data_IF_443446887992
#
_entry.id   IF_443446887992
#
_cell.length_a   1.000
_cell.length_b   1.000
_cell.length_c   1.000
_cell.angle_alpha   90.00
_cell.angle_beta   90.00
_cell.angle_gamma   90.00
#
_symmetry.space_group_name_H-M   'P 1'
#
loop_
_entity.id
_entity.type
_entity.pdbx_description
1 polymer ?
#
# COMPACT_ATOMS: atom_id res chain seq x y z
N UNK A 1 -22.08 -1.81 20.47
CA UNK A 1 -20.75 -2.47 20.91
C UNK A 1 -20.24 -3.03 18.94
N UNK A 2 -19.12 -1.85 18.68
CA UNK A 2 -18.41 -2.67 17.39
C UNK A 2 -18.06 -3.88 17.20
N UNK A 3 -18.22 -4.72 15.75
CA UNK A 3 -18.15 -5.95 16.01
C UNK A 3 -16.96 -5.87 15.32
N UNK A 4 -16.37 -7.89 15.58
CA UNK A 4 -14.99 -8.10 15.02
C UNK A 4 -14.64 -7.46 13.28
N UNK A 5 -15.50 -8.02 12.90
CA UNK A 5 -15.53 -7.32 11.40
C UNK A 5 -15.30 -6.04 11.05
N UNK A 6 -15.86 -5.02 11.85
CA UNK A 6 -15.56 -3.72 11.70
C UNK A 6 -13.98 -3.15 12.35
N UNK A 7 -14.06 -4.19 13.56
CA UNK A 7 -12.49 -3.94 14.15
C UNK A 7 -11.46 -3.92 13.03
N UNK A 8 -11.62 -5.32 11.98
CA UNK A 8 -10.45 -5.95 11.32
C UNK A 8 -10.25 -4.77 10.13
N UNK A 9 -11.24 -4.56 9.52
CA UNK A 9 -10.95 -2.82 8.68
C UNK A 9 -10.52 -1.83 9.05
N UNK A 10 -10.89 -1.10 10.34
CA UNK A 10 -9.92 -0.31 11.16
C UNK A 10 -8.55 -0.26 11.55
N UNK A 11 -8.40 -1.37 12.03
CA UNK A 11 -7.07 -1.92 12.27
C UNK A 11 -6.18 -1.77 10.46
N UNK A 12 -6.91 -2.89 9.72
CA UNK A 12 -5.89 -2.82 8.06
C UNK A 12 -6.14 -1.47 7.76
N UNK A 13 -6.94 -0.57 8.31
CA UNK A 13 -6.77 0.68 7.45
C UNK A 13 -5.48 1.76 8.11
N UNK A 14 -5.30 1.54 9.67
CA UNK A 14 -3.87 1.75 10.07
C UNK A 14 -2.75 1.13 9.95
N UNK A 15 -2.52 -0.23 9.33
CA UNK A 15 -1.39 -1.13 8.94
C UNK A 15 -1.20 -0.16 7.99
N UNK A 16 -2.43 -0.03 6.70
CA UNK A 16 -2.33 0.71 5.70
C UNK A 16 -1.26 1.67 5.33
N UNK A 17 -1.76 2.93 6.66
CA UNK A 17 -1.31 3.97 6.95
C UNK A 17 0.77 3.70 7.12
N UNK A 18 0.80 2.59 7.57
CA UNK A 18 2.08 2.59 8.09
C UNK A 18 3.12 1.78 6.93
N UNK A 19 2.22 1.23 5.98
CA UNK A 19 2.75 0.34 4.88
C UNK A 19 3.00 1.71 3.78
N UNK A 20 1.77 3.14 3.82
CA UNK A 20 2.48 3.45 2.83
C UNK A 20 3.87 4.81 3.53
N UNK A 21 3.59 4.53 4.58
CA UNK A 21 4.91 5.37 5.52
C UNK A 21 6.30 4.91 4.87
N UNK A 22 6.44 3.30 4.72
CA UNK A 22 7.15 2.93 5.04
C UNK A 22 7.79 2.52 3.37
N UNK A 23 6.32 3.15 2.43
CA UNK A 23 6.81 2.67 1.19
C UNK A 23 7.17 4.62 0.71
N UNK A 24 7.71 5.36 1.03
CA UNK A 24 7.86 6.75 1.02
C UNK A 24 7.13 7.40 0.77
N UNK A 25 5.65 7.17 1.59
CA UNK A 25 4.56 8.43 1.61
C UNK A 25 4.80 9.25 3.05
N UNK A 26 4.37 10.07 2.72
CA UNK A 26 4.10 11.05 4.01
C UNK A 26 2.33 10.98 4.22
N UNK A 27 2.06 10.19 5.40
CA UNK A 27 0.33 10.15 5.75
C UNK A 27 -0.25 11.42 5.95
N UNK A 28 -0.90 11.74 5.70
CA UNK A 28 -1.46 13.37 5.57
C UNK A 28 -2.85 13.30 7.16
N UNK A 29 -2.86 14.37 7.30
CA UNK A 29 -3.68 14.67 8.11
C UNK A 29 -4.88 16.01 7.92
N UNK A 30 -5.78 16.19 8.32
CA UNK A 30 -6.50 17.28 8.03
C UNK A 30 -5.39 18.54 8.58
N UNK A 31 -4.57 18.73 9.30
CA UNK A 31 -3.59 19.57 9.93
C UNK A 31 -2.53 20.15 8.60
N UNK A 32 -2.57 18.98 7.71
CA UNK A 32 -1.46 19.54 6.36
C UNK A 32 -2.00 20.28 5.46
N UNK A 33 -3.42 20.64 5.76
CA UNK A 33 -3.53 21.92 4.76
C UNK A 33 -3.76 22.91 5.27
N UNK A 34 -2.74 23.89 5.18
CA UNK A 34 -2.88 25.16 5.23
C UNK A 34 -3.82 26.09 4.86
N UNK A 35 -4.46 25.72 4.17
CA UNK A 35 -5.80 26.95 3.59
C UNK A 35 -6.67 26.84 4.74
N UNK A 36 -7.19 28.13 4.88
CA UNK A 36 -8.60 28.36 5.71
C UNK A 36 -9.68 28.21 4.74
N UNK A 37 -10.83 27.93 5.74
CA UNK A 37 -12.34 28.00 5.07
C UNK A 37 -12.33 29.43 4.25
N UNK A 38 -12.72 29.57 2.90
CA UNK A 38 -14.17 28.51 2.08
C UNK A 38 -12.97 27.45 1.30
N UNK A 39 -11.66 27.56 1.46
CA UNK A 39 -10.67 27.09 0.56
C UNK A 39 -10.11 25.90 1.15
N UNK A 40 -10.49 25.05 2.20
CA UNK A 40 -9.69 24.13 2.54
C UNK A 40 -10.03 23.51 1.83
N UNK A 41 -9.10 21.88 1.12
CA UNK A 41 -9.30 20.69 0.70
C UNK A 41 -9.27 19.50 2.01
N UNK A 42 -8.62 19.22 2.44
CA UNK A 42 -8.54 18.36 3.67
C UNK A 42 -9.27 18.52 5.06
N UNK A 43 -10.11 17.68 5.24
CA UNK A 43 -10.83 17.99 6.62
C UNK A 43 -11.01 16.75 7.62
N UNK A 44 -11.47 16.98 8.79
CA UNK A 44 -11.51 15.51 9.55
C UNK A 44 -12.47 15.74 9.87
N UNK A 45 -13.44 14.54 9.40
CA UNK A 45 -15.01 14.94 9.79
C UNK A 45 -15.48 13.60 10.45
N UNK A 46 -16.69 13.32 11.13
CA UNK A 46 -17.00 11.79 11.96
C UNK A 46 -16.52 10.66 11.39
N UNK A 47 -15.82 10.31 10.30
CA UNK A 47 -16.17 9.11 9.52
C UNK A 47 -14.47 9.13 9.07
N UNK A 48 -13.20 9.93 9.57
CA UNK A 48 -11.85 10.32 9.18
C UNK A 48 -11.82 11.13 8.16
N UNK A 49 -10.87 11.10 7.47
CA UNK A 49 -10.48 12.46 6.44
C UNK A 49 -11.31 12.35 5.56
N UNK A 50 -11.34 13.68 4.81
CA UNK A 50 -12.19 14.11 3.63
C UNK A 50 -10.89 14.83 2.99
N UNK A 51 -11.59 14.44 1.72
CA UNK A 51 -11.20 15.53 0.75
C UNK A 51 -11.79 16.16 -0.54
N UNK A 52 -10.99 17.12 -0.62
CA UNK A 52 -12.48 18.28 -1.63
C UNK A 52 -12.38 18.00 -2.63
N UNK A 53 -13.44 17.39 -3.70
CA UNK A 53 -13.49 17.16 -4.89
C UNK A 53 -13.98 18.70 -5.59
N UNK A 54 -14.50 18.71 -6.74
CA UNK A 54 -15.33 19.72 -7.47
C UNK A 54 -16.72 19.77 -7.04
N UNK A 55 -17.58 18.48 -6.96
CA UNK A 55 -18.48 18.48 -6.91
C UNK A 55 -18.88 17.62 -5.18
N UNK A 56 -17.96 17.09 -4.66
CA UNK A 56 -18.55 16.42 -3.27
C UNK A 56 -16.85 16.38 -2.70
N UNK A 57 -17.13 16.26 -1.08
CA UNK A 57 -16.23 15.45 -0.11
C UNK A 57 -16.27 13.90 -0.45
N UNK A 58 -15.01 13.31 -0.70
CA UNK A 58 -14.72 12.01 -0.60
C UNK A 58 -14.00 11.90 0.76
N UNK A 59 -14.65 10.52 1.30
CA UNK A 59 -13.52 9.80 2.16
C UNK A 59 -12.43 8.99 2.07
N UNK A 60 -11.64 9.35 2.29
CA UNK A 60 -9.98 8.44 2.31
C UNK A 60 -10.22 7.40 3.75
N UNK A 61 -9.95 6.09 3.48
CA UNK A 61 -9.44 5.38 4.40
C UNK A 61 -8.16 5.87 5.23
N UNK A 62 -7.19 5.80 4.24
CA UNK A 62 -5.49 6.59 4.41
C UNK A 62 -5.76 7.61 3.09
N UNK A 63 -4.49 8.92 3.60
CA UNK A 63 -4.60 9.36 2.43
C UNK A 63 -2.77 9.81 2.79
N UNK A 64 -2.15 9.28 1.40
CA UNK A 64 -0.57 9.32 1.99
C UNK A 64 -0.13 10.53 0.21
N UNK A 65 0.95 11.50 0.74
CA UNK A 65 1.60 12.56 0.15
C UNK A 65 3.11 11.57 -0.75
N UNK A 66 3.08 11.56 -2.00
CA UNK A 66 4.51 10.88 -2.16
C UNK A 66 5.71 11.94 -1.77
N UNK A 67 6.57 11.61 -1.12
CA UNK A 67 8.14 12.37 -0.69
C UNK A 67 8.75 12.88 -1.88
N UNK A 68 8.50 12.18 -2.77
CA UNK A 68 9.60 12.27 -4.12
C UNK A 68 8.56 12.85 -5.48
N UNK A 69 9.02 14.20 -5.76
CA UNK A 69 8.03 14.88 -6.88
C UNK A 69 9.08 14.53 -7.94
N UNK A 70 8.25 13.34 -9.17
CA UNK A 70 8.85 13.20 -10.53
C UNK A 70 9.25 14.15 -10.62
N UNK A 71 10.42 14.33 -11.97
CA UNK A 71 10.63 15.39 -12.51
C UNK A 71 9.77 16.13 -13.70
N UNK A 72 9.13 16.74 -13.56
CA UNK A 72 7.86 17.80 -14.72
C UNK A 72 6.62 17.01 -14.47
N UNK A 73 6.40 16.74 -13.24
CA UNK A 73 5.17 16.23 -12.24
C UNK A 73 4.74 16.95 -11.47
N UNK A 74 3.66 16.86 -11.22
CA UNK A 74 2.87 16.87 -10.01
C UNK A 74 3.14 16.38 -8.71
N UNK A 75 3.02 17.09 -7.38
CA UNK A 75 3.07 16.13 -6.39
C UNK A 75 2.20 15.04 -6.49
N UNK A 76 2.54 13.91 -6.01
CA UNK A 76 1.26 12.68 -6.22
C UNK A 76 0.71 12.44 -4.60
N UNK A 77 -0.64 12.53 -4.80
CA UNK A 77 -1.30 12.27 -3.74
C UNK A 77 -1.98 10.96 -3.82
N UNK A 78 -2.14 9.65 -2.77
CA UNK A 78 -2.46 8.60 -2.83
C UNK A 78 -4.03 8.22 -1.58
N UNK A 79 -5.20 8.41 -2.46
CA UNK A 79 -6.38 7.68 -1.51
C UNK A 79 -6.06 6.47 -1.25
N UNK A 80 -5.98 6.07 -0.17
CA UNK A 80 -6.14 4.28 -0.20
C UNK A 80 -7.66 4.00 0.26
N UNK A 81 -8.06 2.97 -0.42
CA UNK A 81 -9.09 2.30 0.54
C UNK A 81 -9.17 0.54 0.99
N UNK A 82 -9.42 0.34 1.85
CA UNK A 82 -9.31 -0.86 2.75
C UNK A 82 -10.06 -1.65 2.77
N UNK A 83 -10.02 -2.75 2.12
CA UNK A 83 -11.21 -3.72 2.20
C UNK A 83 -10.94 -5.44 2.61
N UNK A 84 -11.08 -5.64 4.07
CA UNK A 84 -11.19 -6.44 4.92
C UNK A 84 -12.49 -7.44 4.76
N UNK A 85 -12.59 -7.98 3.85
CA UNK A 85 -14.21 -8.82 2.97
C UNK A 85 -13.79 -10.41 2.97
N UNK A 86 -14.95 -11.26 2.80
CA UNK A 86 -14.39 -12.81 2.43
C UNK A 86 -14.91 -12.95 1.04
N UNK A 87 -15.66 -11.85 0.57
CA UNK A 87 -15.86 -11.59 -0.98
C UNK A 87 -14.61 -11.15 -1.88
N UNK A 88 -14.01 -11.23 -2.99
CA UNK A 88 -13.73 -10.56 -4.13
C UNK A 88 -14.60 -9.05 -4.25
N UNK A 89 -13.60 -7.81 -4.42
CA UNK A 89 -13.87 -6.73 -4.97
C UNK A 89 -14.67 -6.21 -6.09
N UNK A 90 -15.63 -6.00 -5.90
CA UNK A 90 -16.20 -5.91 -7.60
C UNK A 90 -15.88 -4.75 -8.02
N UNK A 91 -16.67 -4.53 -9.47
CA UNK A 91 -16.58 -3.51 -10.24
C UNK A 91 -17.13 -2.12 -9.44
N UNK A 92 -18.03 -2.39 -9.09
CA UNK A 92 -18.43 -1.11 -8.63
C UNK A 92 -17.59 -0.49 -7.31
N UNK A 93 -16.84 -0.62 -6.55
CA UNK A 93 -15.41 -0.39 -6.08
C UNK A 93 -14.97 0.49 -6.26
N UNK A 94 -14.42 -0.18 -7.83
CA UNK A 94 -13.32 0.02 -8.70
C UNK A 94 -13.36 1.39 -9.46
N UNK A 95 -15.02 1.09 -9.88
CA UNK A 95 -15.94 2.39 -10.87
C UNK A 95 -15.99 3.68 -9.41
N UNK A 96 -16.50 3.27 -8.26
CA UNK A 96 -16.28 4.20 -7.00
C UNK A 96 -14.99 5.27 -6.84
N UNK A 97 -13.60 4.20 -6.77
CA UNK A 97 -12.26 5.04 -6.65
C UNK A 97 -12.52 5.43 -7.88
N UNK A 98 -12.83 5.40 -9.31
CA UNK A 98 -12.20 6.29 -10.31
C UNK A 98 -13.09 7.64 -10.36
N UNK A 99 -14.39 7.48 -9.74
CA UNK A 99 -14.92 8.71 -9.54
C UNK A 99 -14.60 9.65 -8.74
N UNK A 100 -14.03 8.87 -7.30
CA UNK A 100 -13.35 9.63 -6.54
C UNK A 100 -12.26 10.41 -7.31
N UNK A 101 -11.25 10.05 -7.80
CA UNK A 101 -10.03 10.35 -7.85
C UNK A 101 -10.20 11.16 -9.26
N UNK A 102 -11.52 10.94 -10.20
CA UNK A 102 -11.74 12.29 -11.16
C UNK A 102 -12.37 13.58 -10.37
N UNK A 103 -13.15 13.60 -9.47
CA UNK A 103 -13.75 14.65 -9.28
C UNK A 103 -12.91 15.42 -8.17
N UNK A 104 -12.04 15.16 -7.44
CA UNK A 104 -10.80 15.17 -6.62
C UNK A 104 -9.82 15.92 -8.03
N UNK A 105 -9.49 15.69 -8.89
CA UNK A 105 -8.49 15.76 -9.97
C UNK A 105 -9.38 17.43 -10.61
N UNK A 106 -10.25 17.22 -10.67
CA UNK A 106 -11.42 18.30 -11.27
C UNK A 106 -11.58 19.47 -10.74
N UNK A 107 -11.16 19.21 -9.04
CA UNK A 107 -11.19 20.12 -8.12
C UNK A 107 -9.68 21.33 -9.07
N UNK A 108 -9.90 22.38 -9.94
CA UNK A 108 -8.69 22.62 -10.11
C UNK A 108 -8.44 24.34 -9.45
N UNK A 109 -8.14 24.30 -8.75
CA UNK A 109 -7.63 25.87 -8.32
C UNK A 109 -6.38 26.26 -7.90
N UNK A 110 -5.81 26.84 -8.69
CA UNK A 110 -4.47 27.86 -8.92
C UNK A 110 -4.11 28.78 -8.23
N UNK A 111 -4.82 29.60 -7.73
CA UNK A 111 -4.84 30.73 -7.03
C UNK A 111 -5.92 31.29 -6.19
N UNK A 112 -5.26 31.51 -5.02
CA UNK A 112 -6.41 32.03 -4.17
C UNK A 112 -6.50 33.52 -3.73
N UNK A 113 -7.74 34.07 -3.77
CA UNK A 113 -8.05 35.47 -3.38
C UNK A 113 -8.71 35.60 -2.55
N UNK A 114 -7.68 36.39 -1.32
CA UNK A 114 -7.83 36.80 -0.05
C UNK A 114 -8.11 38.29 0.01
N UNK A 115 -9.57 38.77 0.02
CA UNK A 115 -10.04 39.93 -0.33
C UNK A 115 -9.45 40.68 -1.45
N UNK A 116 -8.84 41.93 -0.81
CA UNK A 116 -8.73 43.29 -2.09
C UNK A 116 -7.05 42.99 -2.61
N UNK A 117 -6.36 41.58 -1.76
CA UNK A 117 -4.80 41.58 -1.66
C UNK A 117 -4.11 40.90 -3.46
N UNK A 118 -3.21 40.22 -3.20
CA UNK A 118 -2.59 39.89 -4.06
C UNK A 118 -3.14 38.64 -4.13
N UNK A 119 -3.19 37.67 -5.52
CA UNK A 119 -3.76 35.94 -5.77
C UNK A 119 -2.25 35.48 -4.95
N UNK A 120 -2.63 34.45 -4.27
CA UNK A 120 -1.64 33.74 -3.28
C UNK A 120 -1.28 32.50 -4.45
N UNK A 121 -0.51 32.15 -5.06
CA UNK A 121 -0.61 30.79 -5.98
C UNK A 121 -0.84 29.50 -5.12
N UNK A 122 -1.09 28.43 -5.33
CA UNK A 122 -1.66 26.98 -5.05
C UNK A 122 -0.70 26.09 -5.46
N UNK A 123 -0.35 25.77 -4.83
CA UNK A 123 0.18 23.65 -5.43
C UNK A 123 -0.90 22.70 -5.57
N UNK A 124 -0.81 22.76 -7.06
CA UNK A 124 -1.63 21.28 -7.38
C UNK A 124 -1.20 19.77 -7.07
N UNK A 125 -2.23 19.17 -6.90
CA UNK A 125 -1.65 17.91 -6.40
C UNK A 125 -2.30 16.83 -7.51
N UNK A 126 -1.73 15.85 -7.93
CA UNK A 126 -2.23 14.93 -8.96
C UNK A 126 -2.62 13.51 -7.94
N UNK A 127 -3.69 13.43 -7.78
CA UNK A 127 -4.50 12.04 -6.97
C UNK A 127 -4.52 10.96 -7.44
N UNK A 128 -4.16 10.08 -6.86
CA UNK A 128 -3.62 8.60 -7.68
C UNK A 128 -5.05 7.74 -6.60
N UNK A 129 -5.36 6.62 -7.47
CA UNK A 129 -6.15 5.71 -6.08
C UNK A 129 -5.25 4.25 -5.81
N UNK A 130 -5.56 3.56 -4.64
CA UNK A 130 -5.63 2.29 -4.81
C UNK A 130 -6.21 1.86 -3.65
N UNK A 131 -6.74 0.40 -3.90
CA UNK A 131 -7.52 -0.83 -3.16
C UNK A 131 -6.67 -1.68 -3.02
N UNK A 132 -6.45 -1.68 -1.60
CA UNK A 132 -5.97 -2.93 -1.09
C UNK A 132 -6.93 -4.06 -0.57
N UNK A 133 -6.90 -4.97 -0.88
CA UNK A 133 -8.44 -6.30 -0.47
C UNK A 133 -7.44 -7.62 0.04
N UNK A 134 -8.38 -7.78 0.93
CA UNK A 134 -7.55 -9.48 1.56
C UNK A 134 -8.53 -10.51 0.97
N UNK A 135 -9.45 -10.22 -0.11
CA UNK A 135 -9.64 -11.39 -0.49
C UNK A 135 -10.15 -11.48 -2.00
N UNK A 136 -8.77 -10.58 -2.61
CA UNK A 136 -8.69 -10.44 -4.49
C UNK A 136 -9.69 -9.38 -5.01
N UNK A 137 -9.69 -9.51 -5.92
CA UNK A 137 -10.84 -8.67 -7.02
C UNK A 137 -11.43 -9.49 -8.01
N UNK A 138 -12.69 -9.33 -8.67
CA UNK A 138 -13.45 -9.84 -9.75
C UNK A 138 -12.35 -9.30 -10.80
N UNK A 139 -12.72 -10.25 -12.18
CA UNK A 139 -11.92 -10.12 -13.10
C UNK A 139 -12.36 -8.63 -13.50
N UNK A 140 -13.75 -8.36 -13.94
CA UNK A 140 -14.37 -6.98 -14.28
C UNK A 140 -13.79 -5.74 -13.24
N UNK A 141 -13.43 -5.98 -12.31
CA UNK A 141 -12.95 -5.05 -11.67
C UNK A 141 -11.05 -5.08 -11.94
N UNK A 142 -10.38 -6.05 -12.01
CA UNK A 142 -8.78 -5.74 -12.43
C UNK A 142 -9.24 -5.29 -13.63
N UNK A 143 -10.02 -5.52 -14.94
CA UNK A 143 -9.80 -4.75 -16.32
C UNK A 143 -10.21 -3.47 -15.75
N UNK A 144 -11.31 -3.21 -15.24
CA UNK A 144 -11.54 -1.73 -15.09
C UNK A 144 -10.51 -1.01 -14.40
N UNK A 145 -9.73 -1.20 -13.71
CA UNK A 145 -8.66 -1.20 -12.89
C UNK A 145 -8.05 -0.37 -13.36
N UNK A 146 -6.91 -1.49 -14.40
CA UNK A 146 -6.04 -1.31 -15.06
C UNK A 146 -6.68 -0.38 -16.14
N UNK A 147 -7.54 -0.35 -17.05
CA UNK A 147 -7.87 1.07 -17.87
C UNK A 147 -7.78 2.25 -17.14
N UNK A 148 -7.94 2.40 -15.90
CA UNK A 148 -8.44 3.65 -15.44
C UNK A 148 -7.39 3.85 -14.54
N UNK A 149 -6.21 3.14 -14.31
CA UNK A 149 -4.55 3.59 -13.41
C UNK A 149 -5.08 3.58 -12.40
N UNK A 150 -6.33 2.95 -11.75
CA UNK A 150 -6.56 2.63 -10.07
C UNK A 150 -5.50 0.68 -9.84
N UNK A 151 -4.70 1.50 -8.61
CA UNK A 151 -4.00 0.35 -8.14
C UNK A 151 -4.38 -0.89 -7.49
N UNK A 152 -4.90 -1.54 -8.06
CA UNK A 152 -5.23 -3.06 -7.40
C UNK A 152 -4.33 -3.71 -6.28
N UNK A 153 -4.13 -3.66 -4.87
CA UNK A 153 -3.11 -4.74 -4.07
C UNK A 153 -3.73 -5.69 -3.38
N UNK A 154 -3.59 -6.75 -4.15
CA UNK A 154 -4.57 -8.06 -3.39
C UNK A 154 -3.48 -9.14 -2.05
N UNK A 155 -3.72 -8.23 -1.16
CA UNK A 155 -3.75 -8.72 0.15
C UNK A 155 -4.26 -10.21 0.17
N UNK A 156 -4.87 -11.07 -0.96
CA UNK A 156 -5.49 -12.88 -0.55
C UNK A 156 -3.72 -13.45 -0.91
N UNK A 157 -2.51 -12.97 -1.80
CA UNK A 157 -1.75 -13.24 -2.02
C UNK A 157 -0.92 -14.12 -0.72
N UNK A 158 -0.27 -15.01 -1.35
CA UNK A 158 0.30 -15.78 0.31
C UNK A 158 1.42 -14.98 0.72
N UNK A 159 2.24 -14.17 0.27
CA UNK A 159 2.98 -13.03 0.35
C UNK A 159 2.88 -12.39 1.64
N UNK A 160 1.34 -12.02 1.69
CA UNK A 160 0.56 -11.11 2.51
C UNK A 160 -0.15 -12.28 4.02
N UNK A 161 -0.01 -13.30 3.60
CA UNK A 161 -0.54 -14.05 4.59
C UNK A 161 -0.25 -13.94 6.49
N UNK A 162 0.79 -13.35 6.53
CA UNK A 162 1.70 -12.83 8.00
C UNK A 162 0.73 -11.73 8.19
N UNK A 163 0.85 -10.87 7.29
CA UNK A 163 -0.10 -9.31 7.77
C UNK A 163 -1.22 -9.63 7.82
N UNK A 164 -2.34 -10.45 7.01
CA UNK A 164 -3.73 -10.87 7.77
C UNK A 164 -3.63 -11.59 8.69
N UNK A 165 -2.99 -12.35 8.99
CA UNK A 165 -2.95 -12.88 10.45
C UNK A 165 -2.62 -12.22 11.49
N UNK A 166 -2.03 -11.26 11.66
CA UNK A 166 -1.34 -10.28 12.54
C UNK A 166 -2.83 -9.52 12.86
N UNK A 167 -3.50 -8.81 11.90
CA UNK A 167 -4.86 -7.96 11.71
C UNK A 167 -6.15 -8.65 12.62
N UNK A 168 -5.95 -10.18 12.11
CA UNK A 168 -7.11 -10.76 12.16
C UNK A 168 -6.84 -11.47 14.17
N UNK A 169 -5.58 -11.40 14.11
CA UNK A 169 -5.39 -11.43 15.62
C UNK A 169 -5.86 -10.66 16.57
N UNK A 170 -5.46 -9.61 15.94
CA UNK A 170 -5.39 -8.16 17.09
C UNK A 170 -6.46 -7.32 17.13
N UNK A 171 -7.60 -7.71 15.86
CA UNK A 171 -9.05 -7.46 16.10
C UNK A 171 -10.01 -8.64 17.05
N UNK A 172 -9.14 -9.85 16.68
CA UNK A 172 -10.20 -10.62 17.40
C UNK A 172 -10.40 -10.59 19.24
N UNK A 173 -8.77 -10.23 19.51
CA UNK A 173 -8.02 -10.36 20.89
C UNK A 173 -8.92 -9.30 21.32
N UNK A 174 -8.96 -7.39 21.09
CA UNK A 174 -9.21 -6.39 20.76
C UNK A 174 -10.94 -6.31 21.09
N UNK A 175 -11.69 -7.39 20.54
CA UNK A 175 -13.21 -7.51 20.32
C UNK A 175 -13.23 -8.62 21.31
N UNK A 176 -12.81 -9.42 21.43
CA UNK A 176 -13.06 -10.34 23.21
C UNK A 176 -12.53 -8.77 24.25
N UNK A 177 -11.70 -8.49 24.34
CA UNK A 177 -11.87 -7.36 25.20
C UNK A 177 -12.57 -6.70 25.80
N UNK A 178 -13.14 -5.77 24.27
CA UNK A 178 -14.12 -4.79 24.51
C UNK A 178 -15.60 -5.51 25.19
N UNK A 179 -15.59 -6.97 24.90
CA UNK A 179 -16.77 -7.82 25.56
C UNK A 179 -16.76 -7.12 27.08
N UNK A 180 -15.98 -7.63 27.82
CA UNK A 180 -15.58 -7.55 28.88
C UNK A 180 -15.65 -6.32 29.41
N UNK A 181 -15.89 -5.03 29.20
CA UNK A 181 -16.21 -3.37 28.91
C UNK A 181 -17.44 -2.97 29.49
N UNK A 182 -18.02 -2.35 30.80
CA UNK A 182 -18.83 -1.98 30.94
C UNK A 182 -19.56 -1.21 29.73
N UNK A 183 -20.70 -1.32 29.49
CA UNK A 183 -21.11 -0.45 28.11
C UNK A 183 -20.72 1.47 28.09
N UNK A 184 -20.81 2.12 29.34
CA UNK A 184 -20.38 3.13 29.70
C UNK A 184 -18.49 3.80 29.68
N UNK A 185 -17.89 2.39 29.74
CA UNK A 185 -16.28 2.92 29.32
C UNK A 185 -15.73 1.73 28.65
N UNK A 186 -16.71 1.71 27.78
CA UNK A 186 -15.93 1.34 25.91
C UNK A 186 -15.52 2.57 25.40
N UNK A 187 -14.14 2.30 25.05
CA UNK A 187 -13.42 3.11 24.33
C UNK A 187 -13.95 3.06 22.81
N UNK A 188 -13.97 4.54 22.45
CA UNK A 188 -14.18 5.02 21.17
C UNK A 188 -13.26 4.55 19.87
N UNK A 189 -13.64 3.97 18.97
CA UNK A 189 -12.90 3.34 17.58
C UNK A 189 -12.21 4.59 17.71
N UNK A 190 -12.78 5.33 17.52
CA UNK A 190 -11.12 6.59 17.23
C UNK A 190 -10.21 6.21 18.22
N UNK A 191 -10.37 6.22 19.05
CA UNK A 191 -9.14 5.89 20.29
C UNK A 191 -8.51 4.76 20.35
N UNK A 192 -9.10 3.83 20.11
CA UNK A 192 -8.12 2.68 19.56
C UNK A 192 -7.26 2.64 18.41
N UNK A 193 -7.71 3.56 17.28
CA UNK A 193 -7.33 3.88 16.29
C UNK A 193 -5.78 4.37 16.45
N UNK A 194 -6.40 5.77 17.48
CA UNK A 194 -5.22 6.34 17.76
C UNK A 194 -4.64 6.09 18.46
N UNK A 195 -4.65 5.21 19.38
CA UNK A 195 -3.32 3.86 20.00
C UNK A 195 -2.44 3.25 18.70
N UNK A 196 -3.10 2.80 18.01
CA UNK A 196 -1.99 2.10 17.17
C UNK A 196 -1.77 2.95 16.08
N UNK A 197 -2.02 4.29 15.86
CA UNK A 197 -1.23 5.27 14.72
C UNK A 197 -0.33 5.34 15.39
N UNK A 198 0.09 6.15 16.76
CA UNK A 198 0.67 6.59 17.62
C UNK A 198 2.15 5.29 17.56
N UNK A 199 2.49 4.26 17.77
CA UNK A 199 3.68 3.98 17.14
C UNK A 199 4.16 3.53 16.28
N UNK A 200 2.72 3.43 14.90
CA UNK A 200 3.40 3.31 13.75
C UNK A 200 3.69 4.18 12.43
N UNK A 201 3.16 5.48 13.57
CA UNK A 201 3.67 6.67 12.49
C UNK A 201 4.37 7.60 13.52
N UNK A 202 5.23 7.08 14.74
CA UNK A 202 5.72 7.77 15.43
C UNK A 202 5.15 9.14 15.67
N UNK A 203 3.72 9.11 16.27
CA UNK A 203 3.17 10.69 17.15
C UNK A 203 3.07 10.24 18.47
N UNK A 204 3.52 11.51 18.97
CA UNK A 204 3.55 11.89 20.43
C UNK A 204 2.28 12.07 21.05
N UNK A 205 1.03 12.17 20.93
CA UNK A 205 0.08 12.53 21.74
C UNK A 205 0.29 10.95 22.62
N UNK A 206 -0.59 11.82 23.66
CA UNK A 206 -0.62 11.08 24.75
C UNK A 206 -1.96 9.80 24.54
N UNK A 207 -1.48 8.32 24.58
CA UNK A 207 -3.23 7.75 24.90
C UNK A 207 -4.01 7.89 25.97
N UNK A 208 -5.15 8.09 25.42
CA UNK A 208 -6.71 7.71 25.78
C UNK A 208 -7.16 6.17 26.40
N UNK A 209 -6.93 5.83 25.68
CA UNK A 209 -6.83 3.75 25.92
C UNK A 209 -6.09 3.66 26.65
N UNK A 210 -6.04 3.05 28.19
CA UNK A 210 -4.70 2.27 28.96
C UNK A 210 -4.66 1.16 29.35
N UNK A 211 -6.12 0.75 29.23
CA UNK A 211 -6.46 -0.70 29.90
C UNK A 211 -5.47 -1.69 28.64
N UNK A 212 -4.45 -2.61 29.60
CA UNK A 212 -4.18 -3.62 29.32
C UNK A 212 -4.47 -4.73 27.81
N UNK A 213 -5.65 -4.81 28.57
CA UNK A 213 -6.86 -6.17 28.01
C UNK A 213 -6.70 -5.74 26.15
N UNK A 214 -6.86 -4.07 25.89
CA UNK A 214 -6.92 -4.04 24.69
C UNK A 214 -5.71 -2.97 24.25
N UNK A 215 -5.16 -2.97 24.67
CA UNK A 215 -4.04 -2.06 24.68
C UNK A 215 -2.42 -3.38 24.17
N UNK A 216 -2.30 -4.37 25.00
CA UNK A 216 -1.49 -5.37 24.81
C UNK A 216 -1.46 -6.00 23.51
N UNK A 217 -2.45 -6.49 22.79
CA UNK A 217 -3.07 -7.03 21.15
C UNK A 217 -2.58 -5.92 19.79
N UNK A 218 -2.79 -4.72 20.50
CA UNK A 218 -1.92 -3.48 19.20
C UNK A 218 -1.15 -3.30 19.80
N UNK A 219 0.30 -3.32 20.65
CA UNK A 219 1.37 -3.48 20.47
C UNK A 219 1.87 -4.55 20.20
N UNK A 220 1.13 -5.77 20.41
CA UNK A 220 2.12 -7.00 19.25
C UNK A 220 1.92 -7.09 18.07
N UNK A 221 0.70 -6.25 17.75
CA UNK A 221 0.29 -6.00 16.18
C UNK A 221 1.90 -4.68 15.93
N UNK A 222 1.98 -3.80 16.45
CA UNK A 222 2.72 -2.75 16.11
C UNK A 222 4.10 -2.92 15.98
N UNK A 223 4.62 -4.16 17.32
CA UNK A 223 6.10 -4.35 17.03
C UNK A 223 6.14 -5.81 16.19
N UNK A 224 5.33 -6.01 15.56
CA UNK A 224 5.44 -7.63 14.47
C UNK A 224 5.57 -6.48 13.31
N UNK A 225 4.96 -5.60 13.34
CA UNK A 225 4.79 -4.66 11.64
C UNK A 225 6.08 -4.15 12.06
N UNK A 226 7.03 -3.20 12.79
CA UNK A 226 8.46 -2.64 13.17
C UNK A 226 9.26 -3.70 13.32
N UNK A 227 9.06 -4.42 13.21
CA UNK A 227 10.43 -5.64 13.65
C UNK A 227 10.22 -6.79 11.96
N UNK A 228 11.29 -6.20 11.34
CA UNK A 228 11.26 -6.39 10.04
C UNK A 228 11.92 -7.60 9.65
N UNK A 229 12.35 -8.87 10.72
CA UNK A 229 12.48 -10.17 10.96
C UNK A 229 11.17 -10.72 10.88
N UNK A 230 10.46 -10.31 11.14
CA UNK A 230 8.71 -11.07 11.65
C UNK A 230 7.53 -10.61 10.45
N UNK A 231 7.76 -9.58 9.61
CA UNK A 231 6.89 -8.89 8.75
C UNK A 231 7.60 -9.97 7.55
N UNK A 232 8.83 -9.60 7.12
CA UNK A 232 9.45 -10.13 6.31
C UNK A 232 8.46 -9.63 4.95
N UNK A 233 8.14 -8.14 4.75
CA UNK A 233 7.79 -7.60 3.60
C UNK A 233 8.16 -6.20 2.75
N UNK A 234 8.19 -5.88 2.02
CA UNK A 234 8.46 -4.63 1.37
C UNK A 234 7.49 -4.47 0.23
N UNK A 235 6.72 -3.27 0.10
CA UNK A 235 5.85 -3.11 -1.58
C UNK A 235 7.46 -2.47 -2.75
N UNK A 236 6.73 -3.39 -3.79
CA UNK A 236 7.69 -3.31 -4.84
C UNK A 236 6.81 -1.99 -6.02
N UNK A 237 7.25 -1.16 -6.50
CA UNK A 237 6.49 -0.23 -7.92
C UNK A 237 7.12 -0.80 -9.05
N UNK A 238 6.80 -1.92 -9.84
CA UNK A 238 7.18 -2.33 -11.23
C UNK A 238 6.82 -1.33 -12.21
N UNK A 239 7.26 -1.55 -13.21
CA UNK A 239 6.79 -0.61 -14.27
C UNK A 239 5.76 -1.18 -15.17
N UNK A 240 4.83 -0.92 -14.04
CA UNK A 240 3.14 -1.60 -14.28
C UNK A 240 2.35 -1.11 -13.54
N UNK A 241 0.94 -1.10 -14.04
CA UNK A 241 -0.26 -0.08 -13.46
C UNK A 241 -0.19 -1.74 -11.92
N UNK A 242 0.20 -1.58 -11.07
CA UNK A 242 0.21 -2.38 -9.89
C UNK A 242 1.39 -2.59 -9.12
N UNK A 243 0.84 -2.83 -7.88
CA UNK A 243 2.16 -2.71 -6.69
C UNK A 243 2.12 -4.38 -6.43
N UNK A 244 3.93 -4.63 -6.26
CA UNK A 244 4.18 -6.23 -5.73
C UNK A 244 3.89 -5.83 -4.34
N UNK A 245 3.93 -6.85 -3.21
CA UNK A 245 4.44 -7.22 -2.30
C UNK A 245 5.46 -8.54 -2.16
N UNK A 246 6.36 -7.87 -2.10
CA UNK A 246 7.98 -8.95 -2.22
C UNK A 246 8.43 -9.10 -0.60
N UNK A 247 8.13 -10.41 -0.48
CA UNK A 247 8.05 -11.65 1.05
C UNK A 247 9.70 -12.23 0.86
N UNK A 248 10.21 -12.05 2.14
CA UNK A 248 11.90 -13.04 2.27
C UNK A 248 11.60 -13.52 3.88
N UNK A 249 11.94 -14.54 3.93
CA UNK A 249 12.02 -14.79 5.78
C UNK A 249 13.83 -14.02 6.29
N UNK A 250 14.42 -13.77 5.31
CA UNK A 250 15.41 -12.71 5.74
C UNK A 250 15.35 -11.67 4.92
N UNK A 251 14.55 -10.53 5.25
CA UNK A 251 14.32 -9.17 4.55
C UNK A 251 15.83 -7.95 4.98
N UNK A 252 16.46 -8.40 6.03
CA UNK A 252 17.83 -8.07 6.03
C UNK A 252 18.77 -7.92 4.98
N UNK A 253 18.98 -9.37 4.76
CA UNK A 253 19.73 -9.63 4.03
C UNK A 253 19.54 -8.60 2.41
N UNK A 254 18.11 -8.79 2.42
CA UNK A 254 18.13 -7.81 1.08
C UNK A 254 18.29 -6.49 1.07
N UNK A 255 17.82 -5.87 2.42
CA UNK A 255 18.40 -4.24 2.89
C UNK A 255 19.10 -3.75 3.04
N UNK A 256 20.36 -4.67 3.28
CA UNK A 256 21.94 -4.66 3.70
C UNK A 256 22.46 -4.70 1.99
N UNK A 257 22.05 -5.67 1.30
CA UNK A 257 22.79 -5.49 -0.08
C UNK A 257 22.24 -4.45 -0.48
N UNK A 258 21.04 -3.93 -0.47
CA UNK A 258 20.66 -3.26 -1.50
C UNK A 258 21.16 -1.73 -0.72
N UNK A 259 21.42 -1.41 0.68
CA UNK A 259 22.09 -0.45 0.81
C UNK A 259 23.49 -0.16 0.08
N UNK A 260 24.04 -1.18 -0.30
CA UNK A 260 25.66 -1.32 -0.39
C UNK A 260 25.80 -0.96 -2.18
N UNK A 261 24.41 -1.72 -2.87
CA UNK A 261 23.91 -1.25 -3.91
C UNK A 261 22.83 -1.19 -4.44
N UNK A 262 22.25 -0.25 -4.33
CA UNK A 262 20.53 0.33 -4.18
C UNK A 262 20.11 0.03 -5.77
N UNK A 263 21.50 0.32 -6.87
CA UNK A 263 20.55 -0.01 -8.43
C UNK A 263 21.59 -1.09 -8.34
N UNK A 264 20.61 -2.41 -8.73
CA UNK A 264 21.12 -3.99 -9.04
C UNK A 264 20.58 -4.58 -10.13
N UNK A 265 21.18 -5.28 -10.72
CA UNK A 265 20.84 -6.52 -12.11
C UNK A 265 19.96 -8.16 -11.19
N UNK A 266 18.89 -7.92 -11.53
CA UNK A 266 18.56 -9.60 -10.89
C UNK A 266 18.04 -10.33 -11.93
N UNK A 267 18.02 -11.27 -11.33
CA UNK A 267 17.46 -12.85 -12.07
C UNK A 267 16.06 -12.81 -11.54
N UNK A 268 14.96 -12.96 -12.26
CA UNK A 268 13.67 -13.20 -12.20
C UNK A 268 13.10 -14.47 -12.60
N UNK A 269 12.95 -15.59 -11.73
CA UNK A 269 12.49 -16.83 -11.88
C UNK A 269 10.85 -17.20 -11.29
N UNK A 270 9.95 -18.02 -12.19
CA UNK A 270 9.00 -18.29 -11.68
C UNK A 270 9.01 -19.54 -11.15
N UNK A 271 9.17 -19.64 -10.08
CA UNK A 271 8.81 -20.99 -9.38
C UNK A 271 7.44 -22.15 -9.89
N UNK A 272 7.68 -23.46 -10.06
CA UNK A 272 6.77 -24.10 -10.15
C UNK A 272 5.64 -24.52 -8.67
N UNK A 273 4.62 -24.29 -8.72
CA UNK A 273 4.01 -24.62 -7.64
C UNK A 273 3.10 -25.35 -7.91
N UNK A 274 2.25 -26.06 -7.52
CA UNK A 274 0.73 -26.87 -7.54
C UNK A 274 0.02 -25.53 -7.00
N UNK A 275 -1.03 -25.30 -8.28
CA UNK A 275 -1.95 -23.92 -8.41
C UNK A 275 -2.37 -23.93 -6.71
N UNK A 276 -3.45 -22.38 -6.38
CA UNK A 276 -3.71 -21.86 -7.30
C UNK A 276 -3.08 -20.54 -8.04
N UNK A 277 -1.77 -19.80 -7.73
CA UNK A 277 -1.06 -18.93 -7.73
C UNK A 277 0.51 -19.45 -8.06
N UNK A 278 1.01 -18.68 -8.92
CA UNK A 278 2.33 -18.91 -9.09
C UNK A 278 3.49 -18.15 -8.28
N UNK A 279 4.34 -18.50 -7.83
CA UNK A 279 5.37 -17.59 -6.95
C UNK A 279 6.45 -17.24 -7.92
N UNK A 280 6.97 -15.92 -7.87
CA UNK A 280 7.97 -15.71 -8.35
C UNK A 280 9.18 -15.26 -7.46
N UNK A 281 10.30 -15.29 -7.67
CA UNK A 281 11.68 -15.22 -6.88
C UNK A 281 12.41 -14.64 -8.17
N UNK A 282 13.03 -13.36 -6.84
CA UNK A 282 13.42 -12.81 -7.24
C UNK A 282 15.28 -12.65 -6.42
N UNK A 283 16.56 -12.59 -7.10
CA UNK A 283 17.49 -12.77 -6.79
C UNK A 283 18.47 -12.04 -7.04
N UNK A 284 19.75 -11.22 -6.47
CA UNK A 284 20.65 -10.63 -7.52
C UNK A 284 21.18 -11.55 -8.35
N UNK A 285 21.97 -11.04 -9.50
CA UNK A 285 22.62 -11.59 -10.77
C UNK A 285 24.02 -11.88 -10.43
N UNK A 286 24.48 -10.94 -9.51
CA UNK A 286 26.06 -11.11 -9.34
C UNK A 286 26.09 -11.99 -8.24
N UNK A 287 25.21 -11.49 -7.44
CA UNK A 287 25.53 -12.86 -6.30
C UNK A 287 24.18 -13.27 -5.76
N UNK A 288 23.89 -14.48 -6.43
CA UNK A 288 22.31 -14.84 -6.50
C UNK A 288 21.80 -15.40 -4.77
N UNK A 289 22.96 -15.94 -4.27
CA UNK A 289 22.72 -16.31 -2.35
C UNK A 289 22.57 -14.98 -1.39
N UNK A 290 22.66 -13.85 -1.88
CA UNK A 290 22.89 -12.85 -1.05
C UNK A 290 21.24 -12.26 -0.35
N UNK A 291 20.01 -12.89 -1.32
CA UNK A 291 19.13 -12.53 -0.96
C UNK A 291 18.13 -13.46 -1.76
N UNK A 292 16.84 -13.74 -1.39
CA UNK A 292 15.96 -13.80 -2.16
C UNK A 292 14.67 -13.41 -1.59
N UNK A 293 13.58 -12.66 -2.76
CA UNK A 293 12.38 -12.45 -2.41
C UNK A 293 11.72 -13.07 -3.44
N UNK A 294 10.22 -13.41 -2.57
CA UNK A 294 9.03 -14.13 -3.34
C UNK A 294 7.92 -12.42 -3.74
N UNK A 295 7.52 -12.99 -4.72
CA UNK A 295 5.90 -12.57 -4.93
C UNK A 295 5.13 -12.88 -6.01
N UNK A 296 3.77 -12.96 -5.46
CA UNK A 296 2.69 -13.37 -6.51
C UNK A 296 2.52 -12.02 -7.83
N UNK A 297 2.17 -12.56 -9.20
CA UNK A 297 1.77 -11.60 -9.71
C UNK A 297 -0.21 -11.12 -9.88
N UNK A 298 -0.82 -10.41 -10.16
CA UNK A 298 -2.27 -10.40 -10.14
C UNK A 298 -2.67 -11.58 -11.09
N UNK A 299 -3.72 -11.82 -10.68
CA UNK A 299 -4.43 -12.91 -11.24
C UNK A 299 -4.51 -13.24 -13.07
N UNK A 300 -4.83 -12.06 -12.88
CA UNK A 300 -5.15 -11.49 -14.62
C UNK A 300 -4.11 -11.91 -15.36
N UNK A 301 -2.83 -11.26 -15.27
CA UNK A 301 -1.26 -10.82 -15.40
C UNK A 301 -0.79 -12.86 -15.48
N UNK A 302 -1.21 -13.85 -14.10
CA UNK A 302 -0.65 -15.29 -14.46
C UNK A 302 -1.88 -15.43 -15.42
N UNK A 303 -3.25 -15.20 -15.61
CA UNK A 303 -3.69 -15.79 -16.33
C UNK A 303 -3.42 -15.71 -17.72
N UNK A 304 -3.29 -14.52 -18.20
CA UNK A 304 -2.74 -14.26 -19.07
C UNK A 304 -1.18 -14.95 -19.59
N UNK A 305 -0.51 -15.34 -18.70
CA UNK A 305 0.62 -16.22 -18.74
C UNK A 305 0.49 -17.60 -19.43
N UNK A 306 -0.92 -18.04 -18.49
CA UNK A 306 -1.01 -19.63 -18.66
C UNK A 306 -2.23 -19.99 -19.92
N UNK A 307 -2.35 -19.05 -20.16
CA UNK A 307 -4.08 -19.37 -20.87
C UNK A 307 -3.38 -20.24 -22.88
N UNK A 308 -2.19 -20.64 -22.55
CA UNK A 308 -1.77 -21.41 -23.82
C UNK A 308 -1.32 -22.40 -22.71
N UNK A 309 -1.80 -23.93 -23.67
CA UNK A 309 -1.63 -25.52 -23.09
C UNK A 309 0.39 -25.42 -23.17
N UNK A 310 1.02 -24.71 -23.72
CA UNK A 310 2.51 -24.42 -23.15
C UNK A 310 2.88 -22.84 -22.78
N UNK A 311 2.24 -23.24 -21.54
CA UNK A 311 2.86 -21.34 -20.76
C UNK A 311 4.12 -21.11 -21.42
N UNK A 312 3.47 -19.95 -22.57
CA UNK A 312 4.67 -19.93 -23.84
C UNK A 312 5.65 -19.08 -23.36
N UNK A 313 6.90 -19.25 -23.04
CA UNK A 313 8.12 -18.66 -22.93
C UNK A 313 8.42 -17.44 -23.15
N UNK A 314 7.38 -17.08 -24.26
CA UNK A 314 7.95 -15.56 -24.78
C UNK A 314 6.44 -14.62 -23.84
N UNK A 315 5.57 -15.34 -23.57
CA UNK A 315 4.85 -14.61 -22.87
C UNK A 315 5.20 -14.28 -21.31
N UNK A 316 5.51 -15.40 -20.52
CA UNK A 316 6.73 -14.77 -19.39
C UNK A 316 7.72 -13.88 -19.85
N UNK A 317 8.19 -14.39 -21.13
CA UNK A 317 9.69 -12.91 -21.12
C UNK A 317 9.18 -11.76 -21.03
N UNK A 318 7.88 -12.07 -22.03
CA UNK A 318 7.54 -10.48 -22.22
C UNK A 318 7.10 -9.11 -20.89
N UNK A 319 6.09 -10.35 -19.78
CA UNK A 319 6.00 -9.73 -18.71
C UNK A 319 7.37 -9.70 -17.93
N UNK A 320 8.42 -10.33 -18.12
CA UNK A 320 10.05 -9.54 -17.44
C UNK A 320 10.35 -8.52 -18.13
N UNK A 321 9.87 -8.05 -19.36
CA UNK A 321 11.06 -7.17 -20.17
C UNK A 321 10.18 -5.93 -19.89
N UNK A 322 8.53 -5.95 -19.81
CA UNK A 322 7.60 -5.24 -20.38
C UNK A 322 7.20 -4.95 -18.53
N UNK A 323 7.01 -5.26 -17.78
CA UNK A 323 6.30 -5.23 -16.66
C UNK A 323 6.98 -5.37 -15.64
N UNK A 324 8.25 -5.71 -15.69
CA UNK A 324 8.79 -6.32 -14.18
C UNK A 324 10.53 -6.07 -14.82
N UNK A 325 10.92 -5.28 -15.88
CA UNK A 325 12.06 -4.87 -16.19
C UNK A 325 12.84 -4.05 -15.53
N UNK A 326 12.04 -3.06 -14.64
CA UNK A 326 12.66 -2.10 -13.60
C UNK A 326 11.14 -2.38 -12.12
N UNK A 327 11.67 -2.22 -11.21
CA UNK A 327 10.96 -2.05 -9.74
C UNK A 327 11.72 -1.02 -8.85
N UNK A 328 10.94 -0.09 -8.43
CA UNK A 328 11.19 0.72 -7.39
C UNK A 328 11.41 0.47 -5.76
N UNK A 329 12.00 0.08 -5.00
CA UNK A 329 11.20 -0.14 -3.56
C UNK A 329 12.38 0.96 -2.57
N UNK A 330 11.35 1.10 -1.82
CA UNK A 330 11.16 2.68 -0.81
C UNK A 330 11.53 2.06 0.69
N UNK A 331 12.64 2.90 0.74
CA UNK A 331 13.03 1.96 2.50
C UNK A 331 13.07 3.10 3.50
N UNK A 332 12.58 3.40 4.74
CA UNK A 332 12.49 4.22 5.67
C UNK A 332 13.19 3.96 6.24
N UNK A 333 14.54 4.12 6.57
CA UNK A 333 15.37 4.29 8.43
C UNK A 333 15.06 5.76 8.84
N UNK A 334 14.44 5.26 10.14
CA UNK A 334 13.79 6.48 10.92
C UNK A 334 12.96 7.27 9.46
N UNK A 335 13.68 8.58 9.58
CA UNK A 335 13.17 9.76 8.92
C UNK A 335 13.78 9.74 7.66
N UNK A 336 14.60 8.76 7.19
CA UNK A 336 15.60 8.81 5.94
C UNK A 336 14.83 7.97 5.14
N UNK A 337 14.74 7.97 4.02
CA UNK A 337 14.36 7.20 2.42
C UNK A 337 15.27 6.69 1.78
N UNK A 338 15.53 5.39 1.84
CA UNK A 338 16.30 4.99 0.79
C UNK A 338 15.48 4.73 -0.46
N UNK A 339 16.11 4.91 -1.80
CA UNK A 339 15.36 4.40 -2.93
C UNK A 339 16.06 3.08 -3.63
N UNK A 340 15.47 2.08 -3.46
CA UNK A 340 15.88 0.84 -4.25
C UNK A 340 15.88 0.19 -5.73
N UNK A 341 16.56 0.06 -6.73
CA UNK A 341 16.03 0.29 -8.26
C UNK A 341 16.59 -1.77 -8.45
N UNK A 342 15.39 -2.62 -8.42
CA UNK A 342 15.79 -4.06 -9.18
C UNK A 342 15.58 -4.09 -10.45
N UNK A 343 17.04 -4.15 -11.56
CA UNK A 343 16.62 -3.90 -12.93
C UNK A 343 16.60 -5.72 -13.51
N UNK A 344 15.71 -6.36 -14.13
CA UNK A 344 15.39 -7.00 -14.47
C UNK A 344 16.33 -7.31 -16.25
N UNK A 345 17.26 -7.90 -15.96
CA UNK A 345 18.23 -8.17 -17.03
C UNK A 345 18.11 -9.21 -17.65
N UNK A 346 17.56 -9.53 -18.83
CA UNK A 346 17.56 -10.99 -19.74
C UNK A 346 19.32 -11.34 -19.47
N UNK A 347 18.79 -13.26 -20.26
CA UNK A 347 19.91 -13.07 -20.05
C UNK A 347 21.19 -13.31 -21.71
N UNK A 348 22.07 -12.54 -21.48
CA UNK A 348 22.44 -12.50 -22.97
C UNK A 348 23.09 -13.65 -23.31
N UNK A 349 22.46 -13.98 -24.38
CA UNK A 349 23.57 -15.46 -25.08
C UNK A 349 24.26 -14.94 -25.59
N UNK A 350 25.95 -15.25 -24.49
CA UNK A 350 26.76 -14.65 -24.60
C UNK A 350 27.10 -16.30 -25.83
N UNK A 351 26.22 -15.82 -27.24
CA UNK A 351 26.67 -16.70 -28.62
C UNK A 351 28.54 -16.96 -28.15
N UNK A 352 29.16 -17.48 -28.13
CA UNK A 352 30.56 -17.15 -27.93
C UNK A 352 31.11 -16.87 -29.35
N UNK A 353 31.72 -15.59 -29.31
CA UNK A 353 33.27 -15.74 -30.14
C UNK A 353 34.26 -16.61 -29.73
N UNK A 354 34.09 -17.77 -30.76
CA UNK A 354 34.77 -18.74 -30.95
C UNK A 354 36.21 -18.19 -31.95
#
# INVERSE_FOLDING_TARGET
MISESALRGYILEEVLAWLLRSSGYEVLTAQDDQDKAPWKVLEERNHGMVVRGRGAWHQADTLGQFRYVPPFSLPIRLFVEAKFTQSKVRLSTARNGHGVVHDVNENVMTTLTTGSGPRRPRTRYRYSYAIFSTSGFSQDAQEFALAHQISLVDLSMPDFHKLRGLVRAAAKDVHAALQAFPAAQLPAVREIRNYLRRPLLNLWEEPVVTDPSVTTPLDVLADSLRSRSTLGMILAFPAAPFVLGLASDDLYSFVNYALEQPTHSVRLRRLRQPAPHSVWEIRPREHPNAYALTFGLPEQVEAWILDQEAGSPSRTRWVKESMLSAMTLYWMDGDHAHTFQLRYTAAEFLEGSG
#
